data_IF_469044365279
#
_entry.id   IF_469044365279
#
_cell.length_a   1.000
_cell.length_b   1.000
_cell.length_c   1.000
_cell.angle_alpha   90.00
_cell.angle_beta   90.00
_cell.angle_gamma   90.00
#
_symmetry.space_group_name_H-M   'P 1'
#
loop_
_entity.id
_entity.type
_entity.pdbx_description
1 polymer ?
#
# COMPACT_ATOMS: atom_id res chain seq x y z
N UNK A 1 -21.50 -83.50 -18.32
CA UNK A 1 -20.61 -81.99 -18.84
C UNK A 1 -21.08 -81.00 -19.39
N UNK A 2 -21.32 -80.53 -18.55
CA UNK A 2 -22.76 -78.96 -18.71
C UNK A 2 -21.92 -77.72 -18.40
N UNK A 3 -21.25 -76.91 -19.53
CA UNK A 3 -20.51 -75.30 -18.97
C UNK A 3 -21.55 -74.65 -19.06
N UNK A 4 -21.22 -73.59 -18.02
CA UNK A 4 -22.59 -72.72 -18.06
C UNK A 4 -21.08 -71.55 -17.77
N UNK A 5 -20.93 -70.61 -18.52
CA UNK A 5 -19.92 -69.84 -18.60
C UNK A 5 -20.87 -68.57 -19.12
N UNK A 6 -20.47 -67.48 -17.74
CA UNK A 6 -20.69 -65.96 -18.71
C UNK A 6 -21.93 -65.41 -19.21
N UNK A 7 -22.66 -65.23 -18.38
CA UNK A 7 -23.51 -63.94 -17.74
C UNK A 7 -23.18 -62.35 -17.46
N UNK A 8 -21.94 -62.06 -17.33
CA UNK A 8 -21.47 -61.30 -16.42
C UNK A 8 -21.01 -60.29 -17.86
N UNK A 9 -20.59 -60.47 -18.56
CA UNK A 9 -19.83 -60.06 -19.63
C UNK A 9 -20.48 -58.37 -20.35
N UNK A 10 -22.08 -58.33 -20.11
CA UNK A 10 -22.80 -57.73 -20.91
C UNK A 10 -23.41 -55.84 -20.35
N UNK A 11 -22.78 -55.98 -19.17
CA UNK A 11 -23.06 -54.51 -18.84
C UNK A 11 -21.65 -53.56 -18.20
N UNK A 12 -21.03 -54.48 -18.87
CA UNK A 12 -19.12 -53.71 -18.31
C UNK A 12 -19.08 -52.52 -19.29
N UNK A 13 -19.65 -51.95 -20.61
CA UNK A 13 -19.27 -50.89 -21.24
C UNK A 13 -20.21 -50.12 -20.85
N UNK A 14 -21.66 -50.40 -20.64
CA UNK A 14 -22.64 -49.07 -19.71
C UNK A 14 -21.97 -48.49 -18.83
N UNK A 15 -21.57 -48.79 -18.03
CA UNK A 15 -21.11 -48.31 -16.71
C UNK A 15 -19.70 -47.30 -16.82
N UNK A 16 -18.79 -47.69 -17.81
CA UNK A 16 -17.83 -47.20 -18.52
C UNK A 16 -18.01 -45.68 -19.09
N UNK A 17 -18.78 -45.49 -20.03
CA UNK A 17 -19.58 -44.52 -20.64
C UNK A 17 -20.16 -43.21 -19.54
N UNK A 18 -20.67 -43.86 -18.24
CA UNK A 18 -21.07 -43.03 -16.76
C UNK A 18 -20.09 -42.49 -16.43
N UNK A 19 -19.01 -42.57 -16.19
CA UNK A 19 -18.14 -42.41 -15.56
C UNK A 19 -17.02 -40.98 -15.91
N UNK A 20 -17.56 -40.82 -17.61
CA UNK A 20 -16.75 -39.92 -18.32
C UNK A 20 -17.60 -38.35 -18.03
N UNK A 21 -18.54 -38.52 -17.88
CA UNK A 21 -19.62 -37.27 -17.56
C UNK A 21 -19.72 -36.62 -16.18
N UNK A 22 -18.52 -37.70 -15.33
CA UNK A 22 -18.55 -37.02 -13.76
C UNK A 22 -17.33 -36.38 -13.79
N UNK A 23 -16.32 -36.40 -14.20
CA UNK A 23 -14.87 -35.52 -14.55
C UNK A 23 -14.88 -34.50 -15.58
N UNK A 24 -15.78 -33.99 -16.22
CA UNK A 24 -16.11 -32.51 -16.60
C UNK A 24 -17.25 -31.39 -15.91
N UNK A 25 -16.74 -31.75 -14.08
CA UNK A 25 -16.86 -30.80 -13.22
C UNK A 25 -16.63 -29.80 -13.47
N UNK A 26 -17.26 -28.43 -13.95
CA UNK A 26 -17.12 -27.05 -13.68
C UNK A 26 -15.64 -26.40 -13.29
N UNK A 27 -15.16 -26.49 -14.70
CA UNK A 27 -14.28 -25.09 -14.89
C UNK A 27 -15.02 -23.70 -15.13
N UNK A 28 -15.63 -23.24 -13.48
CA UNK A 28 -15.84 -22.29 -13.33
C UNK A 28 -14.58 -21.11 -13.92
N UNK A 29 -15.16 -20.65 -15.29
CA UNK A 29 -13.93 -19.39 -15.63
C UNK A 29 -13.96 -18.37 -14.46
N UNK A 30 -12.86 -18.33 -13.95
CA UNK A 30 -12.62 -17.40 -12.86
C UNK A 30 -12.77 -16.22 -13.85
N UNK A 31 -13.56 -15.42 -14.13
CA UNK A 31 -13.32 -14.11 -14.62
C UNK A 31 -12.28 -13.59 -13.70
N UNK A 32 -11.49 -12.56 -14.65
CA UNK A 32 -10.32 -11.73 -14.01
C UNK A 32 -11.31 -11.00 -13.47
N UNK A 33 -10.98 -11.51 -12.37
CA UNK A 33 -11.33 -10.09 -11.04
C UNK A 33 -10.68 -8.73 -11.85
N UNK A 34 -11.59 -8.19 -12.37
CA UNK A 34 -10.62 -6.68 -12.31
C UNK A 34 -10.05 -6.41 -10.74
N UNK A 35 -9.04 -5.87 -10.72
CA UNK A 35 -7.89 -5.25 -9.59
C UNK A 35 -8.94 -4.38 -8.80
N UNK A 36 -9.71 -4.49 -8.12
CA UNK A 36 -10.69 -3.67 -6.96
C UNK A 36 -9.00 -2.70 -6.70
N UNK A 37 -9.95 -1.57 -7.49
CA UNK A 37 -9.14 -0.22 -6.71
C UNK A 37 -8.90 0.35 -5.76
N UNK A 38 -8.36 0.44 -5.03
CA UNK A 38 -8.05 0.33 -3.92
C UNK A 38 -9.07 1.83 -3.07
N UNK A 39 -9.66 1.44 -2.18
CA UNK A 39 -10.40 2.92 -1.85
C UNK A 39 -9.73 4.27 -0.68
N UNK A 40 -9.65 4.51 -1.44
CA UNK A 40 -8.34 5.80 -0.88
C UNK A 40 -9.17 6.53 0.27
N UNK A 41 -10.30 7.21 0.17
CA UNK A 41 -11.59 7.67 0.70
C UNK A 41 -11.40 6.91 2.41
N UNK A 42 -11.50 5.66 2.29
CA UNK A 42 -11.39 5.03 2.93
C UNK A 42 -10.53 4.87 3.95
N UNK A 43 -9.36 4.97 3.43
CA UNK A 43 -8.01 4.89 3.68
C UNK A 43 -7.25 6.03 4.92
N UNK A 44 -8.22 7.70 3.89
CA UNK A 44 -8.19 8.65 4.80
C UNK A 44 -8.75 8.88 6.31
N UNK A 45 -9.80 8.57 5.92
CA UNK A 45 -11.22 7.98 7.20
C UNK A 45 -10.66 7.27 8.30
N UNK A 46 -9.96 5.93 7.97
CA UNK A 46 -9.08 5.24 9.25
C UNK A 46 -8.19 5.79 9.22
N UNK A 47 -7.31 6.95 8.55
CA UNK A 47 -6.13 7.72 9.33
C UNK A 47 -6.52 8.44 10.15
N UNK A 48 -7.54 9.06 10.09
CA UNK A 48 -7.51 9.88 10.71
C UNK A 48 -8.76 9.28 12.08
N UNK A 49 -9.62 7.75 12.15
CA UNK A 49 -9.91 7.47 13.18
C UNK A 49 -9.02 6.93 14.33
N UNK A 50 -7.54 6.74 13.69
CA UNK A 50 -6.36 6.13 14.34
C UNK A 50 -5.51 7.28 15.44
N UNK A 51 -6.33 8.88 14.85
CA UNK A 51 -5.61 9.90 15.40
C UNK A 51 -4.44 10.16 15.02
N UNK A 52 -4.02 9.39 13.60
CA UNK A 52 -2.85 9.85 13.29
C UNK A 52 -2.43 11.24 12.49
N UNK A 53 -3.34 11.94 12.81
CA UNK A 53 -2.97 13.73 12.26
C UNK A 53 -2.40 14.60 12.87
N UNK A 54 -2.24 14.18 14.55
CA UNK A 54 -1.82 15.04 15.32
C UNK A 54 -0.01 14.73 15.18
N UNK A 55 0.26 13.18 14.15
CA UNK A 55 1.79 12.98 13.98
C UNK A 55 2.05 13.98 12.74
N UNK A 56 1.13 14.85 12.40
CA UNK A 56 1.76 15.26 10.49
C UNK A 56 1.95 16.82 11.56
N UNK A 57 2.12 17.29 12.36
CA UNK A 57 2.11 19.00 13.34
C UNK A 57 3.29 18.61 13.72
N UNK A 58 4.75 19.46 13.36
CA UNK A 58 5.54 20.05 14.04
C UNK A 58 6.32 20.58 14.47
N UNK A 59 6.32 21.30 15.91
CA UNK A 59 7.17 22.98 16.06
C UNK A 59 8.12 23.52 15.26
N UNK A 60 8.08 24.61 15.36
CA UNK A 60 9.71 25.26 13.84
C UNK A 60 10.09 26.82 14.80
N UNK A 61 10.49 26.40 15.42
CA UNK A 61 11.17 27.74 16.91
C UNK A 61 9.73 27.88 17.58
N UNK A 62 9.76 29.14 17.81
CA UNK A 62 8.83 29.11 19.38
C UNK A 62 7.75 29.98 19.05
N UNK A 63 7.24 30.13 17.65
CA UNK A 63 5.75 30.72 16.84
C UNK A 63 5.29 30.18 15.69
N UNK A 64 5.89 29.46 15.65
CA UNK A 64 5.51 28.40 14.23
C UNK A 64 5.38 27.54 14.26
N UNK A 65 4.19 26.21 13.48
CA UNK A 65 4.22 25.03 13.38
C UNK A 65 4.23 24.22 12.34
N UNK A 66 4.90 23.53 11.48
CA UNK A 66 5.17 22.99 10.27
C UNK A 66 4.10 22.17 10.53
N UNK A 67 2.45 21.94 9.09
CA UNK A 67 1.77 21.34 9.59
C UNK A 67 1.82 20.75 7.97
N UNK A 68 1.71 19.55 7.98
CA UNK A 68 1.70 18.26 6.93
C UNK A 68 0.29 18.00 5.96
N UNK A 69 0.34 18.29 5.49
CA UNK A 69 -0.79 18.51 4.73
C UNK A 69 -1.37 17.33 3.94
N UNK A 70 -2.12 16.27 3.78
CA UNK A 70 -2.15 14.62 2.82
C UNK A 70 -2.60 15.04 1.44
N UNK A 71 -1.70 15.07 0.49
CA UNK A 71 -3.09 14.87 -1.12
C UNK A 71 -3.28 13.41 -1.53
N UNK A 72 -4.36 13.11 -0.82
CA UNK A 72 -5.06 11.46 -0.95
C UNK A 72 -5.09 11.64 -2.37
N UNK A 73 -5.46 12.22 -3.24
CA UNK A 73 -5.91 12.13 -4.28
C UNK A 73 -4.52 12.15 -5.62
N UNK A 74 -3.82 12.30 -4.70
CA UNK A 74 -1.85 11.93 -5.20
C UNK A 74 -0.87 10.97 -4.97
N UNK A 75 -2.12 9.91 -4.95
CA UNK A 75 -1.62 8.68 -4.15
C UNK A 75 -0.95 7.89 -5.30
N UNK A 76 0.14 7.40 -5.20
CA UNK A 76 1.12 6.66 -5.98
C UNK A 76 0.93 5.46 -5.53
N UNK A 77 0.97 4.22 -6.09
CA UNK A 77 1.17 2.96 -5.93
C UNK A 77 2.39 2.81 -6.47
N UNK A 78 3.39 1.80 -5.30
CA UNK A 78 4.50 1.65 -5.59
C UNK A 78 4.97 -0.04 -5.90
N UNK A 79 3.96 -0.75 -4.92
CA UNK A 79 4.05 -2.31 -5.09
C UNK A 79 2.35 -2.77 -4.83
N UNK A 80 2.46 -3.80 -5.94
CA UNK A 80 0.95 -4.06 -5.89
C UNK A 80 1.13 -5.85 -6.28
N UNK A 81 1.11 -6.69 -5.26
CA UNK A 81 0.95 -8.11 -5.78
C UNK A 81 -0.38 -8.83 -4.90
N UNK A 82 -0.82 -10.00 -5.10
CA UNK A 82 -1.90 -10.25 -4.66
C UNK A 82 -1.83 -11.09 -2.80
N UNK A 83 -0.85 -10.43 -2.26
CA UNK A 83 -0.83 -10.62 -0.88
C UNK A 83 -0.76 -8.89 -0.41
N UNK A 84 -0.29 -7.96 -0.90
CA UNK A 84 0.09 -6.93 -0.63
C UNK A 84 0.05 -5.59 -1.80
N UNK A 85 -0.27 -4.39 -1.23
CA UNK A 85 -0.19 -3.49 -1.94
C UNK A 85 0.16 -2.29 -1.07
N UNK A 86 1.02 -1.70 -1.97
CA UNK A 86 1.94 -0.40 -0.79
C UNK A 86 1.24 1.26 -1.76
N UNK A 87 1.08 1.98 -0.91
CA UNK A 87 0.21 3.20 -1.18
C UNK A 87 1.36 4.20 -1.01
N UNK A 88 2.08 5.41 -1.72
CA UNK A 88 2.75 6.44 -0.80
C UNK A 88 1.61 7.67 -1.09
N UNK A 89 1.45 8.19 -0.12
CA UNK A 89 0.61 9.53 0.07
C UNK A 89 1.72 10.90 -0.01
N UNK A 90 1.95 12.14 -0.74
CA UNK A 90 2.48 13.18 -1.41
C UNK A 90 2.06 13.59 0.90
N UNK A 91 2.80 14.31 1.55
CA UNK A 91 2.38 15.74 2.15
C UNK A 91 2.84 16.74 1.78
N UNK A 92 2.40 17.50 1.71
CA UNK A 92 2.68 19.24 1.68
C UNK A 92 2.69 20.31 3.06
N UNK A 93 3.91 20.61 2.96
CA UNK A 93 4.33 21.10 4.16
C UNK A 93 3.81 22.64 4.22
N UNK A 94 3.02 23.05 5.04
CA UNK A 94 2.65 24.28 5.15
C UNK A 94 2.83 25.12 6.49
N UNK A 95 3.89 26.17 6.52
CA UNK A 95 3.93 26.67 8.14
C UNK A 95 2.89 27.57 8.37
N UNK A 96 2.46 27.31 9.95
CA UNK A 96 1.42 28.03 10.19
C UNK A 96 2.19 29.02 11.27
N UNK A 97 1.63 29.93 11.54
CA UNK A 97 2.34 31.13 12.63
C UNK A 97 1.05 30.92 13.78
N UNK A 98 1.48 30.07 15.10
CA UNK A 98 0.40 29.52 16.38
C UNK A 98 -0.14 30.96 16.67
N UNK A 99 0.86 32.17 17.08
CA UNK A 99 -0.21 33.81 17.42
C UNK A 99 -0.90 34.28 16.65
N UNK A 100 -0.42 34.56 15.30
CA UNK A 100 -1.16 35.10 14.34
C UNK A 100 -2.31 34.48 13.53
N UNK A 101 -1.82 32.97 13.63
CA UNK A 101 -3.29 32.00 12.49
C UNK A 101 -2.32 32.63 11.20
N UNK A 102 -2.00 33.05 10.73
CA UNK A 102 -1.44 33.16 9.25
C UNK A 102 -0.74 31.91 8.91
N UNK A 103 -1.13 31.83 7.79
CA UNK A 103 -0.82 30.53 7.27
C UNK A 103 -0.05 30.54 5.89
N UNK A 104 0.95 30.10 5.52
CA UNK A 104 2.36 30.01 4.50
C UNK A 104 2.00 28.30 3.77
N UNK A 105 1.26 28.41 2.82
CA UNK A 105 1.02 27.35 1.89
C UNK A 105 2.34 26.76 1.15
N UNK A 106 2.53 27.96 0.82
CA UNK A 106 4.04 27.18 -0.37
C UNK A 106 5.08 27.23 0.18
N UNK A 107 5.10 26.22 1.90
CA UNK A 107 6.53 26.41 2.54
C UNK A 107 7.52 25.48 1.40
N UNK A 108 8.35 26.02 0.60
CA UNK A 108 9.47 24.39 0.42
C UNK A 108 10.58 24.30 1.39
N UNK A 109 10.63 23.14 1.63
CA UNK A 109 11.82 22.39 2.08
C UNK A 109 12.73 21.64 1.43
N UNK A 110 14.09 22.26 1.49
CA UNK A 110 14.80 21.59 0.76
C UNK A 110 15.53 20.12 1.01
N UNK A 111 16.02 19.89 0.09
CA UNK A 111 16.03 17.77 0.52
C UNK A 111 16.02 17.41 0.97
N UNK A 112 14.26 17.56 1.80
CA UNK A 112 13.65 17.09 2.49
C UNK A 112 11.44 16.89 1.76
N UNK A 113 11.52 15.57 2.25
CA UNK A 113 10.14 15.04 1.96
C UNK A 113 9.53 14.34 2.76
N UNK A 114 8.14 14.48 3.02
CA UNK A 114 7.54 13.34 3.71
C UNK A 114 6.28 12.75 3.10
N UNK A 115 6.01 11.79 3.47
CA UNK A 115 5.14 10.50 2.35
C UNK A 115 4.32 10.03 3.79
N UNK A 116 2.98 9.67 3.89
CA UNK A 116 2.22 8.62 4.47
C UNK A 116 2.62 7.59 3.20
N UNK A 117 2.85 6.12 4.01
CA UNK A 117 3.30 4.74 3.11
C UNK A 117 2.36 3.59 3.86
N UNK A 118 1.25 3.42 3.00
CA UNK A 118 0.40 2.65 3.76
C UNK A 118 0.71 1.15 2.93
N UNK A 119 0.75 0.51 4.08
CA UNK A 119 0.91 -0.84 3.49
C UNK A 119 -0.33 -1.96 3.80
N UNK A 120 -0.95 -2.56 2.67
CA UNK A 120 -2.16 -3.03 2.82
C UNK A 120 -1.95 -4.37 2.56
N UNK A 121 -1.87 -5.49 3.53
CA UNK A 121 -2.02 -6.90 3.40
C UNK A 121 -3.30 -7.27 4.07
N UNK A 122 -3.21 -7.86 5.21
CA UNK A 122 -3.99 -8.98 6.04
C UNK A 122 -4.30 -7.78 7.20
N UNK A 123 -3.56 -6.83 7.18
CA UNK A 123 -3.71 -5.58 7.63
C UNK A 123 -3.68 -4.31 7.59
N UNK A 124 -4.15 -3.37 7.66
CA UNK A 124 -3.90 -1.77 6.90
C UNK A 124 -2.88 -1.19 7.91
N UNK A 125 -1.65 -1.13 7.72
CA UNK A 125 -0.35 -0.74 8.37
C UNK A 125 -0.20 1.01 8.11
N UNK A 126 -0.13 2.17 9.03
CA UNK A 126 0.73 3.48 8.16
C UNK A 126 1.69 3.24 8.70
N UNK A 127 2.22 3.80 7.69
CA UNK A 127 4.04 4.49 8.04
C UNK A 127 4.43 5.82 8.05
N UNK A 128 4.93 7.15 8.81
CA UNK A 128 5.14 8.26 7.67
C UNK A 128 6.63 7.77 7.49
N UNK A 129 7.05 7.96 6.62
CA UNK A 129 8.48 8.25 5.65
C UNK A 129 9.02 9.57 5.24
N UNK A 130 10.00 9.80 6.15
CA UNK A 130 10.83 11.14 5.85
C UNK A 130 12.05 11.05 5.20
N UNK A 131 12.18 11.42 4.07
CA UNK A 131 13.10 11.41 3.43
C UNK A 131 13.98 12.52 3.22
N UNK A 132 15.37 12.86 3.35
CA UNK A 132 16.19 13.61 3.52
C UNK A 132 17.41 13.38 2.81
N UNK A 133 17.78 14.48 2.16
CA UNK A 133 19.25 14.34 0.84
C UNK A 133 19.70 15.38 1.25
N UNK A 134 20.93 15.32 1.00
CA UNK A 134 22.00 16.77 1.21
C UNK A 134 22.02 17.71 -0.07
N UNK A 135 21.22 17.47 -0.76
CA UNK A 135 20.48 17.99 -2.04
C UNK A 135 19.75 19.48 -1.80
N UNK A 136 20.62 20.40 -2.65
CA UNK A 136 19.16 21.48 -2.34
C UNK A 136 17.70 21.60 -3.09
N UNK A 137 17.87 20.11 -3.45
CA UNK A 137 16.77 19.69 -4.58
C UNK A 137 15.17 19.28 -3.67
N UNK A 138 14.28 19.72 -4.02
CA UNK A 138 13.43 18.87 -3.46
C UNK A 138 13.23 17.33 -3.91
N UNK A 139 13.18 16.48 -2.72
CA UNK A 139 12.55 15.10 -3.16
C UNK A 139 11.28 15.15 -4.09
N UNK A 140 11.39 15.00 -4.84
CA UNK A 140 10.47 15.02 -6.07
C UNK A 140 9.61 13.53 -6.53
N UNK A 141 10.69 12.47 -6.31
CA UNK A 141 10.47 11.35 -6.49
C UNK A 141 11.14 10.11 -5.60
N UNK A 142 10.81 9.33 -4.63
CA UNK A 142 11.26 8.09 -4.28
C UNK A 142 12.29 6.83 -4.78
N UNK A 143 11.49 6.91 -6.55
CA UNK A 143 12.18 5.74 -7.13
C UNK A 143 13.55 6.25 -7.80
N UNK A 144 14.13 7.47 -7.36
CA UNK A 144 15.71 8.15 -7.97
C UNK A 144 16.23 8.80 -7.09
N UNK A 145 15.57 8.48 -5.56
CA UNK A 145 16.19 9.55 -4.55
C UNK A 145 17.77 8.60 -4.07
N UNK A 146 18.33 9.72 -3.31
CA UNK A 146 19.52 9.01 -2.70
C UNK A 146 19.82 10.14 -1.69
N UNK A 147 19.60 9.55 -0.22
CA UNK A 147 19.90 9.96 0.87
C UNK A 147 19.74 9.07 2.03
N UNK A 148 18.82 9.32 3.29
CA UNK A 148 18.14 8.53 3.93
C UNK A 148 16.67 8.57 3.89
N UNK A 149 16.48 7.53 4.47
CA UNK A 149 14.64 7.30 4.59
C UNK A 149 14.88 6.81 5.82
N UNK A 150 14.17 8.04 7.19
CA UNK A 150 13.29 7.52 7.87
C UNK A 150 11.83 7.08 8.10
N UNK A 151 11.77 5.40 8.24
CA UNK A 151 10.31 4.61 8.23
C UNK A 151 9.65 5.09 9.54
N UNK A 152 8.96 5.43 10.18
CA UNK A 152 8.40 5.22 11.34
C UNK A 152 7.05 4.65 11.18
N UNK A 153 6.64 3.70 12.22
CA UNK A 153 5.59 3.04 12.32
C UNK A 153 4.46 3.78 13.15
N UNK A 154 3.47 4.35 13.12
CA UNK A 154 2.37 5.52 13.19
C UNK A 154 2.03 4.81 14.55
N UNK A 155 1.60 3.02 14.76
CA UNK A 155 0.73 2.50 15.54
C UNK A 155 2.15 2.39 16.83
N UNK A 156 2.86 1.85 16.40
CA UNK A 156 3.94 1.23 17.21
C UNK A 156 5.12 2.16 18.01
N UNK A 157 5.06 3.76 17.18
CA UNK A 157 6.39 4.51 17.27
C UNK A 157 7.84 3.89 16.62
N UNK A 158 7.60 2.55 16.74
CA UNK A 158 9.11 2.23 15.81
C UNK A 158 9.35 2.45 14.97
N UNK A 159 10.86 3.20 14.66
CA UNK A 159 11.41 3.90 13.41
C UNK A 159 12.52 3.00 12.64
N UNK A 160 12.66 2.51 11.71
CA UNK A 160 13.21 1.97 10.73
C UNK A 160 14.23 3.48 9.92
N UNK A 161 15.67 2.99 9.65
CA UNK A 161 16.69 3.87 9.34
C UNK A 161 17.02 3.28 7.71
N UNK A 162 17.09 3.81 6.73
CA UNK A 162 16.94 2.93 5.10
C UNK A 162 18.05 4.25 4.76
N UNK A 163 19.35 3.80 4.21
CA UNK A 163 20.27 4.56 3.28
C UNK A 163 19.23 4.05 1.60
N UNK A 164 19.36 5.08 0.88
CA UNK A 164 18.90 4.76 -0.50
C UNK A 164 20.28 5.93 -1.64
N UNK A 165 21.00 5.11 -2.69
CA UNK A 165 21.25 5.31 -3.31
C UNK A 165 20.76 5.16 -4.60
N UNK A 166 20.63 6.29 -5.73
CA UNK A 166 19.50 6.22 -7.11
C UNK A 166 18.52 5.26 -6.94
N UNK A 167 17.14 5.72 -6.15
CA UNK A 167 15.85 4.53 -5.46
C UNK A 167 16.32 3.26 -4.82
N UNK A 168 17.52 2.48 -4.55
CA UNK A 168 18.52 1.39 -4.57
C UNK A 168 18.25 1.61 -2.79
N UNK A 169 17.90 0.42 -1.89
CA UNK A 169 18.02 0.64 -0.84
C UNK A 169 19.69 0.08 -0.62
N UNK A 170 20.57 0.67 0.03
CA UNK A 170 21.78 -0.15 0.46
C UNK A 170 22.31 -0.36 1.66
#
# INVERSE_FOLDING_TARGET
>A
MRNITSSAFRYLPALMLGLIFLLNGCKKDVSPQEPNETDITALAKLFSERGYQSTLIQPFGDTLVITWTPEWDKSKQQVKNDSMETLLIPLIPQLKNIKTGIVITDAHFLGFAKYINIKIAKTTTFYLAEYTTNSEVTVVNPDTFSGIMLLRNLETNKTFVYKYLNGTQI
#
